data_IF_560963923195
#
_entry.id   IF_560963923195
#
_cell.length_a   1.000
_cell.length_b   1.000
_cell.length_c   1.000
_cell.angle_alpha   90.00
_cell.angle_beta   90.00
_cell.angle_gamma   90.00
#
_symmetry.space_group_name_H-M   'P 1'
#
loop_
_entity.id
_entity.type
_entity.pdbx_description
1 polymer ?
#
# COMPACT_ATOMS: atom_id res chain seq x y z
N UNK A 1 3.22 -5.56 3.93
CA UNK A 1 1.45 -5.12 3.88
C UNK A 1 1.32 -3.20 3.33
N UNK A 2 2.45 -2.55 3.73
CA UNK A 2 2.51 -1.57 3.53
C UNK A 2 2.45 -0.83 1.85
N UNK A 3 2.64 -1.61 1.09
CA UNK A 3 2.26 -1.31 -0.40
C UNK A 3 1.08 -2.71 -0.79
N UNK A 4 0.44 -3.04 -0.34
CA UNK A 4 -0.85 -4.02 -0.82
C UNK A 4 -1.79 -2.71 -0.18
N UNK A 5 -2.68 -3.51 -1.17
CA UNK A 5 -4.18 -3.05 -1.04
C UNK A 5 -5.09 -3.07 0.16
N UNK A 6 -5.93 -2.14 0.46
CA UNK A 6 -6.49 -2.63 1.86
C UNK A 6 -7.65 -3.86 1.91
N UNK A 7 -8.15 -3.75 0.27
CA UNK A 7 -8.95 -4.97 0.49
C UNK A 7 -8.03 -6.40 0.33
N UNK A 8 -7.08 -6.54 0.14
CA UNK A 8 -6.29 -7.53 0.30
C UNK A 8 -6.05 -7.95 1.76
N UNK A 9 -5.40 -6.89 2.07
CA UNK A 9 -5.63 -6.76 3.83
C UNK A 9 -6.72 -7.21 4.55
N UNK A 10 -7.77 -6.97 4.18
CA UNK A 10 -9.34 -7.36 4.63
C UNK A 10 -9.58 -8.97 4.31
N UNK A 11 -8.61 -9.23 3.50
CA UNK A 11 -9.60 -10.38 2.98
C UNK A 11 -10.20 -10.53 1.81
N UNK A 12 -11.00 -9.34 1.09
CA UNK A 12 -11.55 -9.09 0.34
C UNK A 12 -11.16 -9.75 -0.79
N UNK A 13 -11.93 -9.92 -1.83
CA UNK A 13 -11.23 -10.18 -3.41
C UNK A 13 -10.87 -9.07 -3.93
N UNK A 14 -9.43 -9.47 -4.17
CA UNK A 14 -8.57 -8.45 -5.31
C UNK A 14 -8.95 -8.44 -6.02
N UNK A 15 -8.79 -7.46 -7.43
CA UNK A 15 -8.55 -7.65 -8.36
C UNK A 15 -7.65 -6.64 -9.03
N UNK A 16 -7.75 -6.14 -10.17
CA UNK A 16 -6.77 -5.37 -11.33
C UNK A 16 -6.68 -4.15 -10.44
N UNK A 17 -7.61 -3.27 -9.38
CA UNK A 17 -7.62 -1.78 -8.88
C UNK A 17 -6.46 -2.08 -7.50
N UNK A 18 -6.38 -3.50 -7.24
CA UNK A 18 -5.56 -3.67 -5.53
C UNK A 18 -3.98 -3.68 -6.84
N UNK A 19 -3.67 -3.70 -7.99
CA UNK A 19 -2.17 -3.58 -8.50
C UNK A 19 -2.04 -2.15 -8.47
N UNK A 20 -3.04 -1.42 -9.38
CA UNK A 20 -3.13 -0.29 -9.36
C UNK A 20 -2.80 1.03 -7.83
N UNK A 21 -3.33 0.29 -6.75
CA UNK A 21 -3.30 1.04 -5.72
C UNK A 21 -1.54 0.39 -5.13
N UNK A 22 -0.89 -0.70 -5.85
CA UNK A 22 0.31 -0.97 -5.03
C UNK A 22 1.31 -0.23 -6.31
N UNK A 23 0.63 0.03 -7.23
CA UNK A 23 1.70 1.02 -8.37
C UNK A 23 1.50 2.32 -7.97
N UNK A 24 0.62 2.88 -7.45
CA UNK A 24 0.53 4.17 -6.71
C UNK A 24 1.43 4.41 -5.70
N UNK A 25 1.40 3.58 -4.76
CA UNK A 25 2.37 3.95 -3.53
C UNK A 25 4.01 3.63 -3.57
N UNK A 26 4.07 2.65 -4.69
CA UNK A 26 5.39 2.72 -5.32
C UNK A 26 5.65 3.88 -6.05
N UNK A 27 4.85 4.46 -6.67
CA UNK A 27 5.39 5.86 -7.53
C UNK A 27 5.10 7.04 -6.99
N UNK A 28 3.98 6.82 -5.55
CA UNK A 28 4.62 7.89 -4.23
C UNK A 28 5.82 7.73 -4.10
N UNK A 29 6.17 6.45 -3.40
CA UNK A 29 7.35 6.33 -2.71
C UNK A 29 9.22 6.89 -3.48
N UNK A 30 8.70 6.75 -4.76
CA UNK A 30 9.50 7.17 -5.55
C UNK A 30 9.85 8.61 -5.36
N UNK A 31 8.47 9.00 -5.80
CA UNK A 31 8.81 10.64 -5.94
C UNK A 31 8.88 10.88 -4.32
N UNK A 32 8.82 10.84 -3.42
CA UNK A 32 9.12 11.95 -1.59
C UNK A 32 10.12 11.06 -1.45
N UNK A 33 10.66 9.56 -2.21
CA UNK A 33 11.93 9.17 -1.41
C UNK A 33 11.74 8.75 0.07
N UNK A 34 10.71 8.55 0.45
CA UNK A 34 9.76 8.42 1.83
C UNK A 34 9.25 6.78 1.82
N UNK A 35 9.77 6.23 2.34
CA UNK A 35 9.08 4.95 2.77
C UNK A 35 7.37 4.80 3.17
N UNK A 36 6.52 4.25 2.79
CA UNK A 36 5.54 4.61 3.33
C UNK A 36 4.83 3.72 4.49
N UNK A 37 4.28 5.15 5.21
CA UNK A 37 4.01 4.25 6.50
C UNK A 37 4.56 4.54 7.44
N UNK A 38 5.61 5.20 7.23
CA UNK A 38 6.92 5.05 8.79
C UNK A 38 6.51 6.01 9.82
N UNK A 39 5.40 6.52 9.50
CA UNK A 39 5.06 7.13 11.22
C UNK A 39 3.26 6.18 11.87
N UNK A 40 2.91 5.57 11.15
CA UNK A 40 2.10 4.29 11.85
C UNK A 40 3.19 3.11 11.98
N UNK A 41 2.89 3.58 13.38
CA UNK A 41 3.63 2.44 14.17
C UNK A 41 2.75 1.07 13.55
N UNK A 42 3.27 -0.14 13.46
CA UNK A 42 2.69 -1.26 13.15
C UNK A 42 1.33 -1.91 14.45
N UNK A 43 0.33 -2.19 13.50
CA UNK A 43 -0.76 -1.87 14.39
C UNK A 43 -0.42 -2.82 15.53
N UNK A 44 -0.89 -2.42 16.63
CA UNK A 44 -0.30 -3.47 18.15
C UNK A 44 -1.82 -4.07 17.98
#
# INVERSE_FOLDING_TARGET
PEWMAPEFLRGEPSNEKSDVYSFGVILWELVTMQQPWVELSPAQ
#
